data_IF_609179401677
#
_entry.id   IF_609179401677
#
_cell.length_a   1.000
_cell.length_b   1.000
_cell.length_c   1.000
_cell.angle_alpha   90.00
_cell.angle_beta   90.00
_cell.angle_gamma   90.00
#
_symmetry.space_group_name_H-M   'P 1'
#
loop_
_entity.id
_entity.type
_entity.pdbx_description
1 polymer ?
#
# COMPACT_ATOMS: atom_id res chain seq x y z
N UNK A 1 51.74 -31.67 -36.75
CA UNK A 1 50.90 -31.64 -38.06
C UNK A 1 50.89 -32.84 -38.77
N UNK A 2 49.61 -33.60 -39.52
CA UNK A 2 49.93 -34.63 -40.38
C UNK A 2 49.18 -34.38 -41.11
N UNK A 3 50.23 -35.05 -42.04
CA UNK A 3 49.71 -35.01 -43.79
C UNK A 3 48.94 -36.26 -44.60
N UNK A 4 47.96 -36.09 -44.69
CA UNK A 4 46.80 -36.88 -44.85
C UNK A 4 46.72 -36.99 -46.13
N UNK A 5 47.37 -37.92 -47.21
CA UNK A 5 47.15 -37.95 -48.34
C UNK A 5 46.13 -38.66 -48.81
N UNK A 6 45.04 -38.45 -49.66
CA UNK A 6 43.96 -39.20 -50.31
C UNK A 6 44.00 -38.63 -51.67
N UNK A 7 44.92 -39.40 -52.82
CA UNK A 7 44.73 -39.14 -54.00
C UNK A 7 45.50 -38.03 -54.12
N UNK A 8 45.67 -37.25 -55.55
CA UNK A 8 46.37 -36.74 -55.74
C UNK A 8 46.12 -35.01 -54.97
N UNK A 9 45.40 -35.08 -53.93
CA UNK A 9 45.55 -33.83 -52.87
C UNK A 9 46.09 -34.33 -51.46
N UNK A 10 47.10 -33.55 -51.26
CA UNK A 10 47.62 -33.41 -49.76
C UNK A 10 46.80 -32.38 -49.07
N UNK A 11 46.32 -33.13 -48.15
CA UNK A 11 45.64 -31.78 -46.73
C UNK A 11 46.43 -31.95 -45.67
N UNK A 12 46.96 -30.98 -44.66
CA UNK A 12 47.34 -30.89 -43.77
C UNK A 12 45.99 -31.28 -42.13
N UNK A 13 46.01 -31.86 -41.92
CA UNK A 13 45.36 -32.35 -40.83
C UNK A 13 46.41 -31.85 -39.39
N UNK A 14 45.44 -31.36 -38.23
CA UNK A 14 45.75 -31.80 -36.51
C UNK A 14 46.05 -33.23 -36.51
N UNK A 15 47.33 -33.47 -35.74
CA UNK A 15 48.01 -34.69 -35.49
C UNK A 15 47.02 -35.24 -34.83
N UNK A 16 46.88 -36.88 -35.38
CA UNK A 16 45.39 -37.78 -34.57
C UNK A 16 45.85 -38.21 -33.36
N UNK A 17 47.22 -38.00 -33.02
CA UNK A 17 47.37 -38.31 -30.97
C UNK A 17 47.62 -37.01 -30.38
N UNK A 18 48.14 -35.91 -30.56
CA UNK A 18 48.24 -35.22 -29.60
C UNK A 18 47.23 -33.84 -29.78
N UNK A 19 46.40 -34.21 -31.37
CA UNK A 19 44.90 -33.38 -31.53
C UNK A 19 45.42 -31.09 -31.28
N UNK A 20 46.67 -31.13 -31.35
CA UNK A 20 47.16 -29.94 -31.39
C UNK A 20 47.84 -29.16 -29.94
N UNK A 21 47.19 -30.36 -29.32
CA UNK A 21 48.18 -29.88 -27.46
C UNK A 21 49.39 -30.05 -27.58
N UNK A 22 50.36 -30.92 -28.65
CA UNK A 22 51.71 -31.18 -28.63
C UNK A 22 52.38 -31.90 -27.86
N UNK A 23 51.06 -32.66 -26.74
CA UNK A 23 51.69 -34.07 -25.70
C UNK A 23 50.83 -34.95 -25.69
N UNK A 24 51.58 -35.89 -25.98
CA UNK A 24 50.22 -37.32 -26.06
C UNK A 24 49.96 -38.02 -24.58
N UNK A 25 49.09 -38.26 -24.21
CA UNK A 25 48.58 -38.05 -23.00
C UNK A 25 48.18 -39.76 -22.90
N UNK A 26 48.57 -40.34 -22.40
CA UNK A 26 48.69 -42.05 -22.38
C UNK A 26 47.26 -42.66 -21.53
N UNK A 27 46.89 -41.77 -20.18
CA UNK A 27 46.24 -42.21 -19.18
C UNK A 27 45.08 -40.78 -19.36
N UNK A 28 44.22 -40.60 -20.06
CA UNK A 28 43.16 -39.19 -19.63
C UNK A 28 42.32 -39.40 -18.90
N UNK A 29 42.79 -38.11 -18.37
CA UNK A 29 41.51 -37.85 -16.90
C UNK A 29 40.43 -38.54 -17.73
N UNK A 30 39.71 -39.14 -16.41
CA UNK A 30 38.22 -39.38 -16.93
C UNK A 30 36.96 -38.35 -16.60
N UNK A 31 37.35 -37.02 -15.62
CA UNK A 31 36.90 -35.77 -15.69
C UNK A 31 36.83 -34.87 -17.08
N UNK A 32 38.24 -34.29 -17.38
CA UNK A 32 38.59 -33.11 -18.12
C UNK A 32 38.97 -34.16 -19.58
N UNK A 33 38.88 -35.45 -19.60
CA UNK A 33 39.61 -35.99 -21.04
C UNK A 33 40.99 -35.46 -21.39
N UNK A 34 41.69 -34.97 -20.50
CA UNK A 34 42.83 -34.44 -20.96
C UNK A 34 42.56 -33.08 -21.26
N UNK A 35 41.98 -32.42 -21.27
CA UNK A 35 41.58 -31.01 -21.56
C UNK A 35 41.82 -29.88 -20.67
N UNK A 36 42.21 -30.55 -19.15
CA UNK A 36 43.32 -29.53 -17.75
C UNK A 36 42.15 -28.85 -17.38
N UNK A 37 40.88 -28.42 -17.76
CA UNK A 37 40.34 -28.21 -17.22
C UNK A 37 38.54 -28.80 -16.99
N UNK A 38 37.27 -28.44 -16.19
CA UNK A 38 36.41 -29.14 -16.18
C UNK A 38 35.46 -28.03 -16.08
N UNK A 39 34.19 -28.33 -15.97
CA UNK A 39 33.04 -27.27 -16.38
C UNK A 39 32.63 -27.58 -14.41
N UNK A 40 32.69 -26.64 -13.34
CA UNK A 40 31.70 -27.22 -12.14
C UNK A 40 30.70 -25.84 -12.36
N UNK A 41 29.84 -26.04 -11.29
CA UNK A 41 28.67 -25.72 -10.84
C UNK A 41 29.27 -24.89 -9.73
N UNK A 42 28.82 -23.27 -9.48
CA UNK A 42 29.43 -22.86 -8.33
C UNK A 42 28.42 -21.74 -7.68
N UNK A 43 28.20 -21.84 -6.39
CA UNK A 43 26.96 -20.99 -6.11
C UNK A 43 28.38 -19.54 -5.67
N UNK A 44 27.07 -18.27 -6.06
CA UNK A 44 27.68 -17.06 -5.53
C UNK A 44 26.80 -16.12 -5.26
N UNK A 45 26.72 -15.46 -4.22
CA UNK A 45 25.70 -15.41 -3.29
C UNK A 45 26.69 -13.02 -3.82
N UNK A 46 25.41 -12.47 -4.68
CA UNK A 46 25.75 -11.32 -4.97
C UNK A 46 25.31 -10.40 -4.00
N UNK A 47 25.48 -9.64 -3.62
CA UNK A 47 25.18 -8.68 -2.46
C UNK A 47 24.36 -7.61 -3.22
N UNK A 48 23.11 -7.44 -2.83
CA UNK A 48 22.23 -6.36 -3.61
C UNK A 48 22.32 -5.04 -3.03
N UNK A 49 22.92 -3.58 -3.14
CA UNK A 49 23.02 -2.69 -2.56
C UNK A 49 21.84 -1.81 -2.92
N UNK A 50 21.39 -1.42 -1.37
CA UNK A 50 20.27 -0.76 -1.09
C UNK A 50 20.24 0.38 -2.36
N UNK A 51 19.03 0.81 -2.41
CA UNK A 51 19.18 1.56 -4.11
C UNK A 51 18.94 1.83 -5.42
N UNK A 52 19.47 0.40 -5.62
CA UNK A 52 19.93 0.67 -7.09
C UNK A 52 19.15 0.57 -8.42
N UNK A 53 19.42 0.76 -9.07
CA UNK A 53 18.52 1.45 -10.52
C UNK A 53 18.11 0.85 -10.98
N UNK A 54 16.68 0.42 -11.67
CA UNK A 54 16.42 -0.25 -12.75
C UNK A 54 17.42 -0.39 -14.35
N UNK A 55 17.76 -1.61 -14.60
CA UNK A 55 19.18 -1.80 -15.40
C UNK A 55 20.63 -1.28 -15.50
N UNK A 56 20.28 -1.05 -13.79
CA UNK A 56 22.04 -1.10 -13.22
C UNK A 56 22.99 -2.37 -13.66
N UNK A 57 23.94 -2.18 -14.13
CA UNK A 57 25.08 -3.21 -13.82
C UNK A 57 25.92 -3.52 -13.08
N UNK A 58 26.30 -4.20 -12.23
CA UNK A 58 27.23 -4.38 -11.17
C UNK A 58 28.44 -5.68 -11.92
N UNK A 59 29.69 -4.96 -11.55
CA UNK A 59 30.40 -5.93 -12.42
C UNK A 59 30.92 -6.41 -10.90
N UNK A 60 31.27 -7.57 -10.96
CA UNK A 60 31.97 -9.01 -9.95
C UNK A 60 33.29 -9.58 -10.37
N UNK A 61 34.18 -9.90 -9.84
CA UNK A 61 34.95 -10.71 -10.34
C UNK A 61 35.01 -12.13 -8.84
N UNK A 62 34.86 -12.97 -10.08
CA UNK A 62 34.77 -14.21 -9.51
C UNK A 62 35.39 -15.08 -9.88
N UNK A 63 36.66 -15.42 -8.99
CA UNK A 63 38.04 -15.68 -9.03
C UNK A 63 38.88 -15.46 -10.68
N UNK A 64 39.18 -16.37 -11.69
CA UNK A 64 39.87 -15.49 -12.60
C UNK A 64 38.83 -15.12 -13.27
N UNK A 65 37.40 -14.87 -13.40
CA UNK A 65 36.30 -14.48 -14.00
C UNK A 65 35.72 -13.35 -13.71
N UNK A 66 35.09 -12.34 -14.89
CA UNK A 66 34.17 -11.19 -14.49
C UNK A 66 32.96 -12.01 -14.76
N UNK A 67 32.13 -11.25 -13.84
CA UNK A 67 30.32 -11.12 -13.96
C UNK A 67 29.71 -10.05 -14.38
N UNK A 68 28.96 -9.16 -15.49
CA UNK A 68 28.09 -8.57 -14.89
C UNK A 68 26.55 -8.51 -15.03
N UNK A 69 26.68 -8.34 -13.33
CA UNK A 69 24.74 -8.45 -13.48
C UNK A 69 23.73 -7.44 -13.37
N UNK A 70 23.24 -7.43 -14.28
CA UNK A 70 21.90 -6.22 -14.59
C UNK A 70 20.95 -6.66 -14.02
N UNK A 71 20.42 -5.55 -12.87
CA UNK A 71 19.51 -5.48 -12.18
C UNK A 71 18.39 -5.55 -12.87
N UNK A 72 16.87 -6.16 -12.42
CA UNK A 72 15.29 -4.79 -13.14
C UNK A 72 14.45 -5.30 -12.15
N UNK A 73 14.12 -3.90 -11.91
CA UNK A 73 13.52 -3.56 -10.69
C UNK A 73 11.70 -3.60 -11.10
N UNK A 74 11.25 -4.25 -10.61
CA UNK A 74 10.07 -4.51 -10.74
C UNK A 74 9.14 -3.15 -10.70
N UNK A 75 7.81 -3.02 -11.29
CA UNK A 75 7.39 -1.90 -11.27
C UNK A 75 6.01 -2.04 -10.43
N UNK A 76 5.96 -0.96 -9.65
CA UNK A 76 4.75 -1.26 -8.13
C UNK A 76 3.76 -0.68 -8.72
N UNK A 77 2.64 -1.16 -8.52
CA UNK A 77 1.39 0.09 -9.00
C UNK A 77 1.48 0.81 -7.65
N UNK A 78 1.45 0.81 -6.06
CA UNK A 78 1.55 2.09 -5.50
C UNK A 78 2.56 3.04 -5.73
N UNK A 79 3.51 2.63 -6.15
CA UNK A 79 5.10 3.81 -5.58
C UNK A 79 5.74 3.86 -7.27
N UNK A 80 6.06 5.04 -7.01
CA UNK A 80 6.32 5.50 -8.92
C UNK A 80 7.77 5.99 -7.97
N UNK A 81 8.89 5.50 -8.91
CA UNK A 81 10.42 5.80 -8.21
C UNK A 81 10.17 6.95 -9.36
N UNK A 82 10.74 7.64 -8.82
CA UNK A 82 12.37 8.79 -9.81
C UNK A 82 13.53 8.96 -9.00
N UNK A 83 14.15 7.97 -10.17
CA UNK A 83 15.95 8.33 -9.61
C UNK A 83 15.76 7.76 -7.58
N UNK A 84 16.27 8.46 -6.71
CA UNK A 84 16.28 8.34 -5.42
C UNK A 84 14.55 8.64 -4.88
N UNK A 85 13.99 9.35 -5.49
CA UNK A 85 12.40 9.67 -4.81
C UNK A 85 11.95 9.16 -5.49
N UNK A 86 10.44 9.29 -4.12
CA UNK A 86 9.18 7.81 -4.43
C UNK A 86 8.22 8.96 -4.58
N UNK A 87 6.91 8.91 -5.08
CA UNK A 87 5.85 9.47 -5.95
C UNK A 87 4.64 8.55 -5.51
N UNK A 88 3.72 8.73 -4.53
CA UNK A 88 2.79 7.84 -4.22
C UNK A 88 1.42 8.91 -4.56
N UNK A 89 0.39 7.95 -4.94
CA UNK A 89 -1.13 9.07 -5.24
C UNK A 89 -1.81 8.79 -3.75
N UNK A 90 -2.34 9.44 -3.06
CA UNK A 90 -2.91 9.07 -2.07
C UNK A 90 -4.57 9.81 -2.64
N UNK A 91 -5.31 8.97 -2.47
CA UNK A 91 -6.88 9.09 -2.72
C UNK A 91 -7.80 9.30 -1.18
N UNK A 92 -8.12 10.53 -1.23
CA UNK A 92 -8.75 11.70 -0.40
C UNK A 92 -10.29 11.81 -0.73
N UNK A 93 -11.52 11.96 0.90
CA UNK A 93 -12.66 12.11 0.14
C UNK A 93 -13.08 13.73 -0.40
N UNK A 94 -13.74 14.15 -0.71
CA UNK A 94 -14.40 15.38 -0.74
C UNK A 94 -14.53 16.33 0.46
N UNK A 95 -15.41 15.29 1.34
CA UNK A 95 -14.71 16.36 3.08
C UNK A 95 -14.11 16.23 3.85
N UNK A 96 -13.00 15.38 3.49
CA UNK A 96 -11.48 15.50 4.12
C UNK A 96 -10.79 16.80 3.02
N UNK A 97 -11.12 16.69 1.79
CA UNK A 97 -10.43 17.69 1.00
C UNK A 97 -10.89 19.20 1.49
N UNK A 98 -12.32 19.84 1.88
CA UNK A 98 -13.23 20.61 2.54
C UNK A 98 -13.02 20.64 3.77
N UNK A 99 -12.84 20.31 5.00
CA UNK A 99 -12.69 20.39 5.99
C UNK A 99 -11.34 19.69 6.61
N UNK A 100 -10.32 19.32 5.94
CA UNK A 100 -9.19 19.00 6.29
C UNK A 100 -9.88 17.66 6.92
N UNK A 101 -8.58 16.92 7.61
CA UNK A 101 -8.69 15.37 8.39
C UNK A 101 -7.23 14.98 8.55
N UNK A 102 -6.94 13.91 8.70
CA UNK A 102 -5.99 12.69 8.40
C UNK A 102 -6.15 12.04 7.65
N UNK A 103 -4.90 11.33 7.10
CA UNK A 103 -4.92 9.95 6.65
C UNK A 103 -3.50 9.14 6.75
N UNK A 104 -3.49 8.00 6.45
CA UNK A 104 -2.65 7.08 6.53
C UNK A 104 -1.81 6.79 5.77
N UNK A 105 -0.79 6.45 5.14
CA UNK A 105 0.06 6.43 3.82
C UNK A 105 0.93 5.22 3.66
N UNK A 106 1.38 4.78 3.20
CA UNK A 106 2.07 3.36 3.10
C UNK A 106 3.34 3.81 2.40
N UNK A 107 4.30 3.98 3.75
CA UNK A 107 6.20 4.56 3.22
C UNK A 107 6.65 3.00 2.72
N UNK A 108 7.65 3.36 2.47
CA UNK A 108 8.67 2.36 1.96
C UNK A 108 9.42 1.56 3.09
N UNK A 109 9.37 1.95 4.43
CA UNK A 109 9.67 1.94 5.78
C UNK A 109 8.88 1.57 6.30
N UNK A 110 7.99 2.47 6.76
CA UNK A 110 7.14 3.05 7.54
C UNK A 110 5.83 3.18 6.96
N UNK A 111 4.69 3.33 7.83
CA UNK A 111 3.57 3.97 7.81
C UNK A 111 3.82 5.99 8.14
N UNK A 112 3.19 6.91 6.97
CA UNK A 112 2.72 7.83 7.48
C UNK A 112 1.66 8.25 8.03
N UNK A 113 1.36 8.96 8.79
CA UNK A 113 -0.01 9.57 8.91
C UNK A 113 0.18 10.82 8.59
N UNK A 114 -0.23 11.91 7.71
CA UNK A 114 -0.39 12.91 6.88
C UNK A 114 -1.61 13.52 7.69
N UNK A 115 -1.35 14.89 7.45
CA UNK A 115 -2.35 15.58 8.20
C UNK A 115 -2.56 16.50 6.46
N UNK A 116 -4.02 16.48 6.30
CA UNK A 116 -4.38 17.37 5.15
C UNK A 116 -5.23 18.73 5.25
N UNK A 117 -4.97 19.97 5.27
CA UNK A 117 -4.80 21.21 5.27
C UNK A 117 -6.48 21.38 4.94
N UNK A 118 -7.84 22.26 5.43
CA UNK A 118 -8.65 22.36 4.65
C UNK A 118 -8.38 22.93 3.57
N UNK A 119 -9.52 22.57 2.72
CA UNK A 119 -9.36 23.54 1.00
C UNK A 119 -7.97 22.33 0.22
N UNK A 120 -7.81 21.75 0.60
CA UNK A 120 -6.76 21.21 0.00
C UNK A 120 -7.06 20.48 -1.67
N UNK A 121 -6.26 21.26 -2.90
CA UNK A 121 -6.94 20.87 -4.17
C UNK A 121 -6.44 19.42 -4.65
N UNK A 122 -7.01 19.09 -5.86
CA UNK A 122 -6.35 17.74 -6.07
C UNK A 122 -5.24 18.14 -7.23
N UNK A 123 -4.25 16.96 -6.93
CA UNK A 123 -2.56 17.32 -7.55
C UNK A 123 -1.97 17.90 -6.23
N UNK A 124 -2.50 18.32 -5.03
CA UNK A 124 -1.18 19.19 -4.47
C UNK A 124 -0.01 18.09 -3.07
N UNK A 125 1.13 18.72 -3.89
CA UNK A 125 2.10 17.70 -3.41
C UNK A 125 2.50 18.12 -1.95
N UNK A 126 2.73 17.29 -1.22
CA UNK A 126 3.59 16.98 0.22
C UNK A 126 4.41 16.32 0.34
N UNK A 127 5.84 16.91 0.55
CA UNK A 127 7.04 16.57 0.57
C UNK A 127 7.75 15.79 1.64
N UNK A 128 7.58 14.72 2.01
CA UNK A 128 8.70 13.70 3.18
C UNK A 128 9.59 13.82 2.80
N UNK A 129 10.19 14.55 3.35
CA UNK A 129 12.04 15.13 3.59
C UNK A 129 12.61 13.43 4.10
N UNK A 130 13.79 12.74 3.80
CA UNK A 130 14.20 11.51 3.89
C UNK A 130 13.58 10.04 3.89
N UNK A 131 12.33 10.54 3.39
CA UNK A 131 11.14 9.04 3.34
C UNK A 131 11.34 8.22 2.20
N UNK A 132 12.25 8.83 1.14
CA UNK A 132 12.25 8.33 -0.02
C UNK A 132 13.53 6.78 -0.17
N UNK A 133 14.10 6.67 -0.90
CA UNK A 133 15.05 5.71 -1.07
C UNK A 133 16.58 5.95 -0.99
N UNK A 134 17.48 5.01 -0.92
CA UNK A 134 19.09 5.26 -0.26
C UNK A 134 19.34 5.57 -1.59
N UNK A 135 20.65 6.42 -1.52
CA UNK A 135 20.93 7.24 -2.37
C UNK A 135 22.04 5.97 -2.84
N UNK A 136 22.89 4.91 -3.72
CA UNK A 136 23.78 4.95 -4.44
C UNK A 136 25.04 4.81 -4.41
N UNK A 137 25.40 5.95 -4.75
CA UNK A 137 26.30 6.31 -4.73
C UNK A 137 26.71 7.87 -3.74
N UNK A 138 26.12 8.23 -3.10
CA UNK A 138 25.45 9.41 -1.61
C UNK A 138 25.38 9.26 -0.64
N UNK A 139 25.54 9.66 0.32
CA UNK A 139 24.79 10.02 1.80
C UNK A 139 24.15 10.36 1.48
N UNK A 140 22.87 9.25 2.46
CA UNK A 140 21.44 10.03 3.14
C UNK A 140 20.17 9.25 1.75
N UNK A 141 19.23 9.72 2.10
CA UNK A 141 17.65 9.00 1.48
C UNK A 141 17.40 10.51 0.16
N UNK A 142 16.69 9.81 -0.35
CA UNK A 142 15.76 10.71 -0.98
C UNK A 142 14.49 11.17 -0.24
N UNK A 143 13.93 11.77 -0.85
CA UNK A 143 12.06 12.48 -0.48
C UNK A 143 10.86 11.65 -1.08
N UNK A 144 10.19 11.37 -0.54
CA UNK A 144 8.84 10.99 -0.87
C UNK A 144 7.68 12.03 -0.92
N UNK A 145 7.26 12.27 -2.23
CA UNK A 145 6.31 13.13 -2.80
C UNK A 145 4.55 12.32 -2.46
N UNK A 146 3.91 12.65 -2.37
CA UNK A 146 2.64 12.21 -2.22
C UNK A 146 1.42 13.50 -2.68
N UNK A 147 1.34 12.91 -3.41
CA UNK A 147 0.28 13.62 -4.50
C UNK A 147 -1.42 12.98 -4.03
N UNK A 148 -2.18 14.37 -3.27
CA UNK A 148 -3.83 13.89 -3.65
C UNK A 148 -4.63 13.82 -4.54
N UNK A 149 -5.63 12.71 -4.32
CA UNK A 149 -6.47 12.70 -5.81
C UNK A 149 -7.73 12.87 -4.77
N UNK A 150 -8.57 13.70 -4.96
CA UNK A 150 -10.43 13.51 -4.67
C UNK A 150 -10.77 12.30 -5.04
N UNK A 151 -11.23 11.46 -4.46
CA UNK A 151 -12.15 10.65 -5.60
C UNK A 151 -13.43 10.73 -4.57
N UNK A 152 -14.26 11.14 -5.83
CA UNK A 152 -15.41 11.33 -5.67
C UNK A 152 -16.22 10.50 -6.21
N UNK A 153 -17.17 10.06 -4.89
CA UNK A 153 -17.93 8.92 -5.34
C UNK A 153 -19.22 9.03 -6.51
N UNK A 154 -19.27 7.58 -7.07
CA UNK A 154 -20.17 7.83 -8.81
C UNK A 154 -21.28 7.64 -8.24
N UNK A 155 -21.67 7.01 -7.12
CA UNK A 155 -23.24 6.86 -6.66
C UNK A 155 -23.25 7.44 -5.23
N UNK A 156 -24.64 8.46 -5.24
CA UNK A 156 -24.54 8.89 -4.09
C UNK A 156 -26.25 8.45 -3.59
N UNK A 157 -26.44 8.03 -2.70
CA UNK A 157 -27.65 8.25 -1.92
C UNK A 157 -28.43 9.21 -1.74
N UNK A 158 -30.09 9.31 -1.96
CA UNK A 158 -30.47 10.08 -1.98
C UNK A 158 -30.52 11.31 -0.65
N UNK A 159 -30.13 10.78 0.52
CA UNK A 159 -30.13 12.21 1.71
C UNK A 159 -28.66 12.53 1.52
N UNK A 160 -27.56 11.97 0.36
CA UNK A 160 -26.21 12.44 0.14
C UNK A 160 -26.13 13.28 -0.62
N UNK A 161 -27.33 13.56 -2.29
CA UNK A 161 -27.59 13.78 -3.09
C UNK A 161 -28.42 15.68 -2.74
N UNK A 162 -29.25 15.24 -1.49
CA UNK A 162 -29.77 16.54 -0.49
C UNK A 162 -28.73 17.25 -0.20
N UNK A 163 -28.04 16.91 0.25
CA UNK A 163 -27.15 17.54 0.97
C UNK A 163 -26.21 18.37 0.37
N UNK A 164 -25.37 17.54 -0.63
CA UNK A 164 -24.63 18.47 -1.74
C UNK A 164 -25.47 19.11 -3.07
N UNK A 165 -26.63 18.84 -2.47
CA UNK A 165 -27.54 19.70 -3.73
C UNK A 165 -27.65 21.29 -2.79
N UNK A 166 -28.43 21.65 -1.20
CA UNK A 166 -28.09 22.04 -0.66
C UNK A 166 -27.13 23.33 -0.58
N UNK A 167 -25.67 22.60 -0.18
CA UNK A 167 -24.23 22.84 -0.38
C UNK A 167 -24.05 23.69 -1.54
N UNK A 168 -24.14 23.24 -2.93
CA UNK A 168 -24.45 23.83 -4.12
C UNK A 168 -25.18 25.21 -4.35
N UNK A 169 -26.31 25.27 -3.27
CA UNK A 169 -27.17 26.62 -3.16
C UNK A 169 -25.97 27.71 -2.55
N UNK A 170 -25.76 27.38 -1.27
CA UNK A 170 -24.63 28.05 -0.95
C UNK A 170 -23.17 28.60 -1.21
N UNK A 171 -22.79 27.81 -2.49
CA UNK A 171 -21.40 28.42 -3.09
C UNK A 171 -22.04 29.51 -3.93
N UNK A 172 -21.05 30.52 -3.53
CA UNK A 172 -20.36 31.68 -4.46
C UNK A 172 -19.74 31.33 -5.67
N UNK A 173 -18.75 31.28 -5.79
CA UNK A 173 -17.54 30.52 -6.90
C UNK A 173 -17.82 29.60 -7.95
N UNK A 174 -19.05 28.93 -8.63
CA UNK A 174 -19.03 28.03 -9.27
C UNK A 174 -19.32 28.88 -10.97
N UNK A 175 -17.87 28.67 -11.40
CA UNK A 175 -17.75 28.20 -12.68
C UNK A 175 -19.16 27.79 -13.74
N UNK A 176 -20.22 28.20 -13.96
CA UNK A 176 -21.54 27.39 -15.16
C UNK A 176 -22.46 27.31 -14.60
N UNK A 177 -22.95 25.98 -14.63
CA UNK A 177 -24.32 25.89 -14.28
C UNK A 177 -24.65 24.27 -13.52
N UNK A 178 -25.21 24.52 -12.38
CA UNK A 178 -25.26 23.03 -11.58
C UNK A 178 -26.41 22.37 -12.02
N UNK A 179 -26.59 21.52 -12.65
CA UNK A 179 -27.43 20.59 -12.65
C UNK A 179 -28.72 20.16 -11.33
N UNK A 180 -29.72 20.83 -12.00
CA UNK A 180 -30.72 20.87 -10.59
C UNK A 180 -30.74 22.19 -9.79
N UNK A 181 -29.98 22.77 -10.02
CA UNK A 181 -29.94 24.31 -9.49
C UNK A 181 -30.25 25.69 -10.28
N UNK A 182 -31.18 26.59 -10.05
CA UNK A 182 -31.57 27.54 -11.42
C UNK A 182 -31.06 28.70 -10.41
N UNK A 183 -30.84 29.76 -11.11
CA UNK A 183 -30.79 30.97 -10.69
C UNK A 183 -32.15 31.50 -10.53
N UNK A 184 -32.62 32.25 -9.29
CA UNK A 184 -33.63 33.29 -9.44
C UNK A 184 -33.54 34.42 -9.84
N UNK A 185 -34.07 35.67 -10.30
CA UNK A 185 -34.14 36.90 -10.48
C UNK A 185 -33.81 37.57 -9.61
N UNK A 186 -33.77 37.41 -8.63
CA UNK A 186 -32.86 37.87 -7.32
C UNK A 186 -31.12 37.71 -7.44
N UNK A 187 -30.96 36.73 -8.20
CA UNK A 187 -29.96 36.50 -8.02
C UNK A 187 -29.45 34.99 -6.68
N UNK A 188 -30.47 34.66 -6.45
CA UNK A 188 -30.38 34.07 -5.02
C UNK A 188 -30.62 32.35 -6.09
N UNK A 189 -29.67 31.29 -5.65
CA UNK A 189 -29.66 30.03 -6.06
C UNK A 189 -30.89 29.03 -6.09
N UNK A 190 -31.48 28.54 -6.55
CA UNK A 190 -32.70 27.15 -5.86
C UNK A 190 -32.67 26.29 -6.65
N UNK A 191 -32.96 24.83 -5.28
CA UNK A 191 -32.78 23.79 -6.40
C UNK A 191 -34.30 23.06 -6.71
N UNK A 192 -34.57 22.59 -7.88
CA UNK A 192 -35.65 22.33 -8.29
C UNK A 192 -35.73 20.74 -8.29
N UNK A 193 -35.00 20.46 -7.11
CA UNK A 193 -34.73 18.15 -6.91
C UNK A 193 -36.54 17.94 -6.78
N UNK A 194 -36.37 16.51 -7.20
CA UNK A 194 -37.31 15.75 -6.62
C UNK A 194 -37.47 15.39 -5.27
N UNK A 195 -36.94 15.71 -4.38
CA UNK A 195 -36.88 15.13 -3.04
C UNK A 195 -37.08 16.76 -2.25
N UNK A 196 -37.84 16.89 -2.44
CA UNK A 196 -38.43 18.59 -1.83
C UNK A 196 -38.36 18.56 -0.19
N UNK A 197 -39.18 17.50 0.45
CA UNK A 197 -38.84 17.32 1.58
C UNK A 197 -37.66 17.30 2.33
N UNK A 198 -36.88 16.27 1.81
CA UNK A 198 -35.37 16.39 2.34
C UNK A 198 -35.00 17.49 2.75
N UNK A 199 -34.60 18.35 1.37
CA UNK A 199 -34.26 19.69 1.25
C UNK A 199 -34.57 20.78 2.02
N UNK A 200 -35.86 20.80 2.26
CA UNK A 200 -36.90 21.98 3.33
C UNK A 200 -36.18 21.60 4.13
N UNK A 201 -36.31 19.92 4.97
CA UNK A 201 -35.42 19.75 6.58
C UNK A 201 -34.08 20.42 6.74
N UNK A 202 -33.55 20.13 5.39
CA UNK A 202 -32.27 20.43 5.50
C UNK A 202 -31.93 22.24 5.67
N UNK A 203 -32.72 23.11 4.73
CA UNK A 203 -33.13 24.21 4.89
C UNK A 203 -33.42 24.80 5.96
N UNK A 204 -34.20 24.02 6.63
CA UNK A 204 -34.88 24.54 8.31
C UNK A 204 -34.01 24.36 9.42
N UNK A 205 -32.96 23.36 8.85
CA UNK A 205 -31.84 22.56 9.96
C UNK A 205 -31.05 23.97 9.88
N UNK A 206 -30.89 24.48 8.71
CA UNK A 206 -29.22 25.52 8.38
C UNK A 206 -29.99 27.06 8.63
N UNK A 207 -31.25 27.13 8.57
CA UNK A 207 -31.75 28.73 8.58
C UNK A 207 -32.46 28.92 10.49
N UNK A 208 -32.07 27.64 11.13
CA UNK A 208 -32.23 27.91 12.42
C UNK A 208 -33.84 27.94 13.00
N UNK A 209 -34.75 27.24 13.58
CA UNK A 209 -35.40 27.38 14.38
C UNK A 209 -34.52 28.15 16.09
N UNK A 210 -34.35 28.69 16.34
CA UNK A 210 -34.49 29.18 17.67
C UNK A 210 -35.32 28.66 18.75
N UNK A 211 -35.27 27.74 18.91
CA UNK A 211 -36.32 26.77 19.42
C UNK A 211 -36.00 27.20 21.34
N UNK A 212 -36.02 28.46 21.57
CA UNK A 212 -36.53 28.73 23.03
C UNK A 212 -38.12 27.39 23.68
N UNK A 213 -37.36 26.46 24.51
CA UNK A 213 -38.22 26.10 25.39
C UNK A 213 -39.27 25.14 25.26
N UNK A 214 -39.74 23.90 25.44
CA UNK A 214 -40.07 22.88 25.78
C UNK A 214 -39.53 22.17 27.15
N UNK A 215 -40.29 23.21 27.89
CA UNK A 215 -40.59 22.98 29.65
C UNK A 215 -40.80 21.40 29.54
N UNK A 216 -40.43 20.71 30.37
CA UNK A 216 -41.22 19.91 31.25
C UNK A 216 -42.52 19.72 31.33
N UNK A 217 -43.48 18.98 31.82
CA UNK A 217 -44.30 18.55 32.27
C UNK A 217 -44.12 18.34 33.71
N UNK A 218 -43.81 19.25 34.68
CA UNK A 218 -43.70 18.77 36.04
C UNK A 218 -45.19 18.04 36.60
N UNK A 219 -44.99 16.58 36.73
CA UNK A 219 -46.47 16.19 37.78
C UNK A 219 -46.03 15.45 38.89
N UNK A 220 -46.18 16.42 39.67
CA UNK A 220 -46.04 16.51 40.96
C UNK A 220 -47.30 16.94 41.71
N UNK A 221 -48.42 15.97 42.37
CA UNK A 221 -48.14 14.89 43.19
C UNK A 221 -49.10 14.26 43.66
N UNK A 222 -48.65 12.83 44.50
CA UNK A 222 -49.48 12.52 45.27
C UNK A 222 -48.74 11.10 46.14
N UNK A 223 -47.96 11.36 47.00
CA UNK A 223 -47.54 10.27 48.40
C UNK A 223 -48.70 9.48 48.45
N UNK A 224 -48.65 8.40 48.60
CA UNK A 224 -48.68 7.74 50.13
C UNK A 224 -48.03 6.33 50.13
N UNK A 225 -47.26 5.97 51.18
CA UNK A 225 -47.27 4.87 51.94
C UNK A 225 -45.90 4.00 51.74
N UNK A 226 -44.90 3.65 52.15
CA UNK A 226 -44.23 2.58 52.15
C UNK A 226 -44.83 1.91 53.29
N UNK A 227 -45.07 0.17 53.17
CA UNK A 227 -44.06 -0.53 54.28
C UNK A 227 -43.40 -1.48 53.81
N UNK A 228 -41.82 -1.86 53.69
CA UNK A 228 -41.39 -3.21 54.41
C UNK A 228 -41.91 -4.83 54.65
N UNK A 229 -40.37 -5.17 54.04
CA UNK A 229 -39.67 -6.16 54.52
C UNK A 229 -40.57 -7.66 54.94
N UNK A 230 -40.67 -9.00 54.09
CA UNK A 230 -40.25 -10.44 54.39
C UNK A 230 -38.73 -10.55 53.98
N UNK A 231 -38.07 -11.24 55.13
CA UNK A 231 -37.10 -11.91 54.48
C UNK A 231 -37.66 -13.54 54.80
N UNK A 232 -37.28 -14.33 54.55
CA UNK A 232 -37.01 -15.68 55.36
C UNK A 232 -36.21 -16.59 54.21
N UNK A 233 -35.52 -17.30 55.25
CA UNK A 233 -34.25 -17.64 55.09
C UNK A 233 -34.61 -19.73 55.07
N UNK A 234 -33.80 -20.52 53.93
CA UNK A 234 -33.42 -21.54 54.88
C UNK A 234 -33.04 -22.58 54.06
N UNK A 235 -31.33 -22.79 53.69
CA UNK A 235 -30.50 -24.22 53.84
C UNK A 235 -30.57 -24.86 52.42
N UNK A 236 -29.67 -25.46 52.17
CA UNK A 236 -28.45 -25.63 52.96
C UNK A 236 -27.83 -26.99 52.30
N UNK A 237 -26.93 -27.62 51.66
CA UNK A 237 -26.03 -28.81 51.59
C UNK A 237 -25.11 -28.65 50.81
N UNK A 238 -23.53 -28.23 50.21
CA UNK A 238 -22.74 -28.98 50.81
C UNK A 238 -22.81 -30.00 50.08
N UNK A 239 -21.78 -30.37 49.25
CA UNK A 239 -20.33 -31.76 49.74
C UNK A 239 -19.13 -31.29 48.69
N UNK A 240 -18.07 -30.83 49.10
CA UNK A 240 -16.86 -31.09 48.81
C UNK A 240 -16.55 -32.08 48.44
N UNK A 241 -15.63 -32.19 47.08
CA UNK A 241 -14.26 -33.85 47.29
C UNK A 241 -14.28 -32.96 45.49
N UNK A 242 -12.61 -32.56 45.50
CA UNK A 242 -11.52 -33.35 45.83
C UNK A 242 -10.94 -34.12 44.79
N UNK A 243 -10.32 -33.75 43.42
CA UNK A 243 -9.11 -34.56 43.39
C UNK A 243 -7.95 -34.25 42.03
N UNK A 244 -7.15 -33.65 41.99
CA UNK A 244 -5.88 -33.99 41.41
C UNK A 244 -5.80 -34.62 40.40
N UNK A 245 -5.07 -34.46 39.40
CA UNK A 245 -4.00 -35.48 38.54
C UNK A 245 -4.51 -35.88 37.30
N UNK A 246 -3.33 -36.27 36.24
CA UNK A 246 -1.88 -35.92 36.16
C UNK A 246 -1.80 -35.99 34.70
N UNK A 247 -1.22 -35.84 33.97
CA UNK A 247 -0.35 -36.04 32.97
C UNK A 247 -0.49 -37.13 32.65
N UNK A 248 -0.47 -37.58 31.06
CA UNK A 248 0.10 -37.96 30.03
C UNK A 248 0.26 -37.66 28.50
N UNK A 249 1.60 -37.17 28.20
CA UNK A 249 2.58 -37.31 26.85
C UNK A 249 2.29 -38.64 25.92
N UNK A 250 1.84 -38.16 25.02
CA UNK A 250 1.99 -39.07 23.52
C UNK A 250 2.77 -38.06 22.32
N UNK A 251 4.10 -39.24 21.99
CA UNK A 251 4.74 -38.60 20.98
C UNK A 251 3.87 -39.66 20.09
N UNK A 252 3.72 -39.05 18.79
CA UNK A 252 4.88 -40.13 17.51
C UNK A 252 4.01 -39.24 15.92
N UNK A 253 4.88 -38.62 15.01
CA UNK A 253 4.76 -38.84 13.46
C UNK A 253 3.48 -38.60 12.64
N UNK A 254 3.84 -38.09 12.14
CA UNK A 254 4.40 -38.20 10.35
C UNK A 254 5.26 -36.92 9.98
#
# INVERSE_FOLDING_TARGET
MESITTGPFVMRSTCRYCQGTRMYIKHKCTECEGKGSTVQRKKVTIPVPAGIEDGQTVRMSVGNKELFVTFRVEKSDYFKRDGADVHTEADISVSQAILGGTIRIQGLYEDHTLQVMPGTSSHTKIRLSGKGMKKVNGYGHGDHYVTFKISVPKHLNNKQKALITAYAELEEDTPGQIMGVTYKTDGSKAATSSNIDMLKAIRFAIGGKNVQNSKNPTHTESADRLPQMKNEDKNGKRDEDLSDGEDTKLKNKN
#
